data_IF_787754720666
#
_entry.id   IF_787754720666
#
_cell.length_a   1.000
_cell.length_b   1.000
_cell.length_c   1.000
_cell.angle_alpha   90.00
_cell.angle_beta   90.00
_cell.angle_gamma   90.00
#
_symmetry.space_group_name_H-M   'P 1'
#
loop_
_entity.id
_entity.type
_entity.pdbx_description
1 polymer ?
#
# COMPACT_ATOMS: atom_id res chain seq x y z
N UNK A 1 1.69 14.05 -14.74
CA UNK A 1 2.47 14.73 -13.72
C UNK A 1 2.62 14.53 -12.20
N UNK A 2 3.56 14.57 -11.79
CA UNK A 2 3.44 13.76 -10.04
C UNK A 2 2.39 14.08 -9.23
N UNK A 3 1.62 13.11 -9.04
CA UNK A 3 0.66 13.92 -7.69
C UNK A 3 1.60 14.16 -6.49
N UNK A 4 0.78 15.19 -5.79
CA UNK A 4 0.89 15.68 -4.52
C UNK A 4 0.78 14.62 -3.35
N UNK A 5 1.63 14.59 -2.38
CA UNK A 5 1.62 14.07 -1.23
C UNK A 5 1.19 15.16 -0.20
N UNK A 6 0.58 15.01 0.58
CA UNK A 6 0.17 15.66 1.97
C UNK A 6 -0.09 14.64 3.16
N UNK A 7 -0.01 15.21 4.31
CA UNK A 7 0.16 14.58 5.66
C UNK A 7 -0.94 15.61 6.45
N UNK A 8 -1.49 14.87 7.56
CA UNK A 8 -2.23 14.73 9.12
C UNK A 8 -1.64 14.42 9.51
N UNK A 9 -1.41 15.13 10.96
CA UNK A 9 -1.19 14.34 12.45
C UNK A 9 -2.15 14.88 13.46
N UNK A 10 -3.16 13.18 13.35
CA UNK A 10 -4.40 13.32 14.24
C UNK A 10 -3.44 13.47 15.93
N UNK A 11 -4.51 13.77 16.97
CA UNK A 11 -4.55 13.77 18.33
C UNK A 11 -5.86 13.38 18.48
N UNK A 12 -6.44 12.82 19.35
CA UNK A 12 -7.45 12.76 20.40
C UNK A 12 -7.43 12.93 21.62
N UNK A 13 -7.72 13.87 21.88
CA UNK A 13 -8.15 14.14 23.35
C UNK A 13 -6.78 15.18 24.09
N UNK A 14 -5.51 15.14 22.94
CA UNK A 14 -4.22 16.02 23.31
C UNK A 14 -3.59 15.01 22.85
N UNK A 15 -3.76 13.53 22.92
CA UNK A 15 -2.77 12.81 22.71
C UNK A 15 -3.07 11.92 21.20
N UNK A 16 -1.63 12.04 20.88
CA UNK A 16 -1.39 12.02 19.35
C UNK A 16 -1.61 10.52 19.03
N UNK A 17 -2.38 10.40 17.81
CA UNK A 17 -3.25 9.00 17.24
C UNK A 17 -2.10 8.78 16.29
N UNK A 18 -1.18 9.64 15.77
CA UNK A 18 -0.32 9.53 14.34
C UNK A 18 -0.74 10.12 13.55
N UNK A 19 -0.27 9.73 12.33
CA UNK A 19 0.21 10.45 10.82
C UNK A 19 -0.29 9.63 9.58
N UNK A 20 -1.45 10.43 8.92
CA UNK A 20 -2.06 9.90 8.03
C UNK A 20 -1.22 10.74 6.47
N UNK A 21 -0.81 10.00 5.41
CA UNK A 21 -0.22 10.53 4.06
C UNK A 21 -1.45 10.39 3.27
N UNK A 22 -1.42 11.28 2.68
CA UNK A 22 -2.48 11.15 1.27
C UNK A 22 -1.92 11.59 -0.16
N UNK A 23 -2.62 11.02 -0.92
CA UNK A 23 -2.06 11.19 -2.43
C UNK A 23 -3.01 11.56 -3.05
N UNK A 24 -2.60 13.10 -3.40
CA UNK A 24 -3.89 13.70 -4.39
C UNK A 24 -4.17 13.70 -5.80
N UNK A 25 -5.42 13.43 -6.37
CA UNK A 25 -5.52 13.39 -7.98
C UNK A 25 -5.68 14.43 -8.79
N UNK A 26 -4.36 15.07 -8.95
CA UNK A 26 -4.40 16.25 -9.60
C UNK A 26 -4.56 16.04 -11.02
N UNK A 27 -4.44 14.91 -11.36
CA UNK A 27 -4.87 14.82 -13.16
C UNK A 27 -6.34 14.87 -13.46
N UNK A 28 -6.68 14.37 -12.30
CA UNK A 28 -8.77 14.12 -12.54
C UNK A 28 -9.15 15.44 -11.60
N UNK A 29 -9.28 15.55 -10.63
CA UNK A 29 -9.90 16.85 -9.82
C UNK A 29 -8.79 17.99 -9.19
N UNK A 30 -7.96 18.51 -10.49
CA UNK A 30 -6.61 19.22 -10.11
C UNK A 30 -7.44 20.35 -9.05
N UNK A 31 -8.45 21.52 -9.15
CA UNK A 31 -8.42 22.31 -7.99
C UNK A 31 -8.99 21.73 -6.98
N UNK A 32 -9.91 20.52 -6.92
CA UNK A 32 -10.19 19.97 -5.85
C UNK A 32 -8.35 19.38 -4.64
N UNK A 33 -8.06 18.76 -5.58
CA UNK A 33 -6.07 18.84 -5.19
C UNK A 33 -5.82 19.91 -4.46
N UNK A 34 -5.75 21.02 -5.64
CA UNK A 34 -4.60 22.37 -5.07
C UNK A 34 -5.44 23.19 -3.98
N UNK A 35 -7.16 23.15 -4.13
CA UNK A 35 -7.60 23.44 -2.66
C UNK A 35 -7.08 22.72 -0.76
N UNK A 36 -7.27 21.26 -1.34
CA UNK A 36 -6.63 20.80 0.06
C UNK A 36 -5.36 20.39 0.18
N UNK A 37 -4.11 20.67 -0.87
CA UNK A 37 -2.95 20.83 -0.74
C UNK A 37 -2.90 22.27 -0.01
N UNK A 38 -3.49 23.48 -0.50
CA UNK A 38 -3.09 24.45 0.02
C UNK A 38 -3.35 25.08 1.45
N UNK A 39 -4.73 24.17 1.74
CA UNK A 39 -5.53 23.96 3.19
C UNK A 39 -4.21 23.06 3.89
N UNK A 40 -3.90 22.19 3.21
CA UNK A 40 -2.13 21.55 4.16
C UNK A 40 -1.71 22.37 4.42
N UNK A 41 -0.73 23.20 3.67
CA UNK A 41 0.40 24.32 4.18
C UNK A 41 -0.13 25.15 4.72
N UNK A 42 -1.30 26.19 4.27
CA UNK A 42 -1.82 27.21 4.77
C UNK A 42 -0.95 28.06 4.43
N UNK A 43 -0.68 28.08 2.91
CA UNK A 43 -0.05 29.08 2.25
C UNK A 43 -1.22 30.45 1.58
N UNK A 44 -2.01 29.89 1.56
CA UNK A 44 -3.05 31.03 1.03
C UNK A 44 -3.77 31.96 2.05
N UNK A 45 -2.91 32.26 3.17
CA UNK A 45 -3.21 33.33 4.09
C UNK A 45 -4.15 33.10 4.87
N UNK A 46 -5.30 34.26 5.34
CA UNK A 46 -6.64 34.00 5.65
C UNK A 46 -7.92 34.53 5.10
N UNK A 47 -9.16 33.90 5.33
CA UNK A 47 -10.08 34.41 5.02
C UNK A 47 -10.92 35.49 4.88
N UNK A 48 -11.97 36.04 4.24
CA UNK A 48 -12.58 37.15 4.73
C UNK A 48 -12.83 37.08 5.34
N UNK A 49 -12.92 36.03 6.61
CA UNK A 49 -13.58 36.45 8.06
C UNK A 49 -12.53 36.33 9.22
N UNK A 50 -11.25 36.51 8.92
CA UNK A 50 -9.86 36.72 9.37
C UNK A 50 -9.58 35.52 10.01
N UNK A 51 -9.95 34.30 9.19
CA UNK A 51 -9.40 32.87 10.13
C UNK A 51 -8.73 32.16 8.78
N UNK A 52 -7.78 31.94 9.50
CA UNK A 52 -6.27 31.47 8.61
C UNK A 52 -6.82 29.86 7.26
N UNK A 53 -6.67 30.09 6.31
CA UNK A 53 -6.78 29.10 5.24
C UNK A 53 -6.19 27.88 5.17
N UNK A 54 -6.30 27.16 6.60
CA UNK A 54 -5.27 26.34 7.21
C UNK A 54 -5.92 25.02 7.95
N UNK A 55 -5.69 23.79 7.79
CA UNK A 55 -6.41 22.88 8.43
C UNK A 55 -6.05 22.29 9.52
N UNK A 56 -4.68 22.54 10.28
CA UNK A 56 -4.52 22.98 11.45
C UNK A 56 -4.70 23.61 12.22
N UNK A 57 -5.16 22.42 13.25
CA UNK A 57 -6.08 22.68 14.72
C UNK A 57 -7.73 23.08 14.28
N UNK A 58 -7.99 21.96 13.04
CA UNK A 58 -9.30 21.80 12.51
C UNK A 58 -9.51 20.05 13.69
N UNK A 59 -10.94 20.33 13.26
CA UNK A 59 -11.59 19.01 13.86
C UNK A 59 -12.03 18.42 12.85
N UNK A 60 -12.38 16.66 13.36
CA UNK A 60 -13.53 15.78 12.70
C UNK A 60 -14.55 16.12 13.56
N UNK A 61 -15.80 17.06 13.40
CA UNK A 61 -16.86 16.84 13.93
C UNK A 61 -18.04 16.54 12.90
N UNK A 62 -17.96 15.42 12.50
CA UNK A 62 -18.52 13.82 12.36
C UNK A 62 -17.45 12.88 11.69
N UNK A 63 -18.16 11.70 12.55
CA UNK A 63 -17.69 10.44 12.35
C UNK A 63 -18.66 9.73 12.54
N UNK A 64 -18.79 8.38 11.76
CA UNK A 64 -20.03 7.61 10.84
C UNK A 64 -19.12 6.09 11.00
N UNK A 65 -18.95 5.06 12.17
CA UNK A 65 -19.01 3.71 11.34
C UNK A 65 -19.32 3.24 10.70
N UNK A 66 -18.28 2.51 10.11
CA UNK A 66 -18.85 1.91 8.75
C UNK A 66 -19.30 2.59 7.87
N UNK A 67 -18.91 4.22 7.77
CA UNK A 67 -19.34 4.85 6.59
C UNK A 67 -17.71 5.84 5.88
N UNK A 68 -17.85 6.78 7.25
CA UNK A 68 -16.66 7.96 6.97
C UNK A 68 -16.40 8.61 7.94
N UNK A 69 -15.51 9.22 7.84
CA UNK A 69 -14.56 10.35 8.52
C UNK A 69 -15.24 11.81 8.29
N UNK A 70 -15.58 12.81 8.69
CA UNK A 70 -15.77 13.94 8.06
C UNK A 70 -14.99 15.35 8.85
N UNK A 71 -13.97 15.74 8.03
CA UNK A 71 -13.60 17.25 8.71
C UNK A 71 -13.25 18.30 7.69
N UNK A 72 -12.56 19.24 8.26
CA UNK A 72 -12.02 20.43 7.33
C UNK A 72 -12.80 21.31 7.79
N UNK A 73 -13.90 21.33 8.38
CA UNK A 73 -14.09 22.97 8.86
C UNK A 73 -13.57 23.48 9.87
N UNK A 74 -12.06 24.52 9.44
CA UNK A 74 -12.09 24.68 10.24
C UNK A 74 -12.32 26.36 10.95
N UNK A 75 -13.35 27.27 10.35
CA UNK A 75 -14.17 27.98 10.66
C UNK A 75 -15.14 28.55 12.05
N UNK A 76 -16.06 27.15 11.79
CA UNK A 76 -16.80 26.99 12.54
C UNK A 76 -16.81 25.66 13.79
N UNK A 77 -16.15 24.49 12.92
CA UNK A 77 -15.49 23.59 13.69
C UNK A 77 -17.39 22.61 14.00
N UNK A 78 -18.08 22.47 13.40
CA UNK A 78 -19.37 21.73 13.53
C UNK A 78 -20.07 21.53 12.21
N UNK A 79 -19.02 21.70 11.59
CA UNK A 79 -19.92 21.30 9.62
C UNK A 79 -20.20 22.33 9.00
N UNK A 80 -20.82 23.93 9.70
CA UNK A 80 -21.37 24.85 9.05
C UNK A 80 -20.71 25.91 8.43
N UNK A 81 -18.92 25.56 8.72
CA UNK A 81 -18.39 26.98 7.60
C UNK A 81 -17.19 26.15 6.68
N UNK A 82 -16.27 26.87 7.01
CA UNK A 82 -15.42 25.85 5.79
C UNK A 82 -15.06 27.20 4.51
N UNK A 83 -14.02 27.06 3.87
CA UNK A 83 -14.12 27.86 2.86
C UNK A 83 -12.86 27.56 2.03
N UNK A 84 -13.04 27.48 0.55
CA UNK A 84 -12.25 27.13 -0.24
C UNK A 84 -10.88 27.98 -0.03
N UNK A 85 -9.61 27.88 -0.94
CA UNK A 85 -9.12 29.06 -1.36
C UNK A 85 -9.44 29.48 -2.39
N UNK A 86 -10.25 29.46 -2.93
CA UNK A 86 -10.94 30.03 -4.80
C UNK A 86 -11.57 30.93 -3.63
N UNK A 87 -11.84 31.42 -2.62
CA UNK A 87 -13.22 32.41 -1.95
C UNK A 87 -14.46 32.03 -2.06
N UNK A 88 -15.00 30.87 -0.92
CA UNK A 88 -16.41 30.73 -0.40
C UNK A 88 -16.27 29.49 -1.25
N UNK A 89 -16.86 29.30 -2.06
CA UNK A 89 -17.62 27.42 -2.64
C UNK A 89 -16.89 27.29 -4.05
N UNK A 90 -16.30 26.07 -4.40
CA UNK A 90 -16.19 25.89 -6.06
C UNK A 90 -17.08 24.56 -6.88
N UNK A 91 -17.05 24.66 -8.20
CA UNK A 91 -17.69 23.67 -8.66
C UNK A 91 -17.47 22.26 -8.38
N UNK A 92 -18.27 21.44 -9.13
CA UNK A 92 -17.66 19.97 -8.66
C UNK A 92 -16.61 19.42 -10.49
N UNK A 93 -15.29 18.46 -9.79
CA UNK A 93 -14.56 18.02 -10.84
C UNK A 93 -14.63 17.05 -10.90
N UNK A 94 -14.72 16.01 -12.06
CA UNK A 94 -14.54 14.55 -12.06
C UNK A 94 -15.45 13.70 -11.33
N UNK A 95 -16.54 13.64 -11.45
CA UNK A 95 -18.33 12.91 -10.87
C UNK A 95 -17.71 11.61 -11.36
N UNK A 96 -16.91 11.09 -12.33
CA UNK A 96 -17.03 10.11 -13.23
C UNK A 96 -16.24 9.02 -12.15
N UNK A 97 -15.37 8.91 -11.40
CA UNK A 97 -14.52 8.36 -10.38
C UNK A 97 -15.99 7.49 -9.47
N UNK A 98 -15.88 6.15 -9.25
CA UNK A 98 -16.93 5.72 -8.16
C UNK A 98 -16.28 5.54 -6.96
N UNK A 99 -17.33 5.95 -5.56
CA UNK A 99 -17.00 5.63 -4.61
C UNK A 99 -16.95 4.05 -3.97
N UNK A 100 -15.80 3.34 -4.81
CA UNK A 100 -16.22 2.00 -4.49
C UNK A 100 -14.88 1.46 -3.66
N UNK A 101 -14.24 1.84 -3.02
CA UNK A 101 -13.22 1.41 -1.91
C UNK A 101 -13.32 2.25 -0.78
N UNK A 102 -13.02 1.73 0.44
CA UNK A 102 -12.25 2.30 1.65
C UNK A 102 -11.10 3.47 1.57
N UNK A 103 -10.56 4.47 1.99
CA UNK A 103 -9.24 5.32 2.44
C UNK A 103 -9.62 6.29 1.12
N UNK A 104 -10.34 6.63 0.39
CA UNK A 104 -10.90 7.23 -0.44
C UNK A 104 -10.81 8.45 -0.35
N UNK A 105 -10.38 9.97 -0.58
CA UNK A 105 -10.34 11.22 -0.05
C UNK A 105 -11.65 11.88 -0.73
N UNK A 106 -12.84 12.48 -0.42
CA UNK A 106 -13.76 13.31 -0.64
C UNK A 106 -14.36 14.31 -0.88
N UNK A 107 -14.61 15.24 -1.31
CA UNK A 107 -15.68 16.20 -0.53
C UNK A 107 -16.65 16.56 -0.33
N UNK A 108 -16.74 17.25 0.61
CA UNK A 108 -18.00 17.12 1.30
C UNK A 108 -18.67 18.46 0.63
N UNK A 109 -19.73 18.58 0.24
CA UNK A 109 -20.59 19.25 0.08
C UNK A 109 -22.36 19.48 0.34
N UNK A 110 -23.26 20.29 -0.07
CA UNK A 110 -24.01 20.72 -0.21
C UNK A 110 -25.53 20.73 -1.19
N UNK A 111 -24.79 20.08 -2.00
CA UNK A 111 -25.27 19.75 -3.32
C UNK A 111 -24.37 20.03 -4.30
N UNK A 112 -24.77 20.45 -5.74
CA UNK A 112 -23.79 20.88 -6.69
C UNK A 112 -23.02 22.07 -6.56
N UNK A 113 -21.80 21.89 -6.57
CA UNK A 113 -21.21 22.90 -7.33
C UNK A 113 -20.94 24.00 -5.97
N UNK A 114 -20.87 23.41 -4.56
CA UNK A 114 -21.00 23.85 -3.86
C UNK A 114 -19.73 22.53 -2.60
N UNK A 115 -18.34 22.80 -3.41
CA UNK A 115 -17.64 22.26 -2.22
C UNK A 115 -16.29 23.40 -1.79
N UNK A 116 -16.11 23.23 -0.77
CA UNK A 116 -15.74 24.12 0.08
C UNK A 116 -14.18 23.99 0.87
N UNK A 117 -14.20 23.96 2.36
CA UNK A 117 -13.32 23.25 2.74
C UNK A 117 -13.00 21.40 3.22
N UNK A 118 -14.39 21.25 3.48
CA UNK A 118 -15.10 20.56 4.45
C UNK A 118 -14.29 18.66 3.16
N UNK A 119 -14.09 17.91 4.29
CA UNK A 119 -13.35 16.80 3.22
C UNK A 119 -14.22 15.26 3.93
N UNK A 120 -14.10 14.32 3.34
CA UNK A 120 -14.31 13.04 3.90
C UNK A 120 -13.14 12.05 3.69
N UNK A 121 -13.34 11.31 4.45
CA UNK A 121 -12.78 9.70 4.03
C UNK A 121 -13.30 9.03 4.17
N UNK A 122 -13.50 7.76 3.17
CA UNK A 122 -14.27 6.78 3.21
C UNK A 122 -13.64 5.36 3.89
N UNK A 123 -15.11 4.85 5.12
CA UNK A 123 -14.32 3.18 5.46
C UNK A 123 -14.73 2.51 5.11
N UNK A 124 -15.58 2.42 3.76
CA UNK A 124 -15.99 1.27 3.27
C UNK A 124 -16.83 2.32 1.97
N UNK A 125 -16.72 0.99 0.73
CA UNK A 125 -17.50 1.27 -0.24
C UNK A 125 -19.01 2.10 -0.20
N UNK A 126 -19.10 2.57 -0.83
CA UNK A 126 -20.03 4.67 -0.67
C UNK A 126 -20.87 4.69 -2.23
N UNK A 127 -21.35 3.69 -2.88
CA UNK A 127 -22.02 3.64 -4.07
C UNK A 127 -22.96 4.91 -4.36
N UNK A 128 -23.69 4.88 -2.94
CA UNK A 128 -24.71 5.73 -3.08
C UNK A 128 -24.87 7.16 -3.18
N UNK A 129 -23.46 7.47 -2.95
CA UNK A 129 -22.42 9.23 -3.68
C UNK A 129 -22.12 9.27 -4.70
N UNK A 130 -21.91 8.19 -5.60
CA UNK A 130 -21.41 8.21 -6.48
C UNK A 130 -22.50 9.22 -7.58
N UNK A 131 -21.10 10.04 -8.49
CA UNK A 131 -21.83 11.11 -9.20
C UNK A 131 -22.45 12.28 -7.96
N UNK A 132 -21.91 12.34 -6.70
CA UNK A 132 -22.53 13.68 -5.96
C UNK A 132 -21.16 14.07 -5.20
N UNK A 133 -20.48 13.51 -5.31
CA UNK A 133 -18.82 14.20 -4.43
C UNK A 133 -17.54 13.75 -5.33
N UNK A 134 -17.22 15.14 -4.81
CA UNK A 134 -15.93 14.73 -6.23
C UNK A 134 -14.65 13.79 -5.38
N UNK A 135 -14.19 12.81 -5.78
CA UNK A 135 -13.46 11.93 -5.28
C UNK A 135 -11.32 12.80 -6.03
N UNK A 136 -10.96 12.84 -4.88
CA UNK A 136 -9.72 13.91 -5.26
C UNK A 136 -8.54 13.31 -4.60
N UNK A 137 -8.71 12.11 -3.79
CA UNK A 137 -7.70 11.42 -3.54
C UNK A 137 -7.54 10.14 -2.69
N UNK A 138 -7.01 9.36 -1.84
CA UNK A 138 -7.13 8.56 -1.14
C UNK A 138 -5.68 8.42 -0.10
N UNK A 139 -6.44 7.65 0.92
CA UNK A 139 -4.89 7.41 1.83
C UNK A 139 -4.28 6.64 1.47
N UNK A 140 -2.53 6.55 1.70
CA UNK A 140 -1.31 6.27 0.79
C UNK A 140 -1.19 5.18 2.26
N UNK A 141 -1.36 5.71 3.60
CA UNK A 141 -0.71 5.30 5.15
C UNK A 141 -1.12 6.11 6.30
N UNK A 142 -1.23 5.23 7.67
CA UNK A 142 -2.51 5.52 8.17
C UNK A 142 -3.95 5.28 8.24
N UNK A 143 -4.51 4.43 6.95
CA UNK A 143 -5.29 4.09 7.35
C UNK A 143 -6.47 3.28 9.10
N UNK A 144 -5.26 1.99 8.42
CA UNK A 144 -5.61 1.13 9.63
C UNK A 144 -5.21 1.60 10.68
N UNK A 145 -3.81 2.23 11.02
CA UNK A 145 -3.24 2.78 12.31
C UNK A 145 -3.74 4.21 13.11
N UNK A 146 -4.94 4.67 12.22
CA UNK A 146 -4.98 5.90 13.05
C UNK A 146 -6.89 6.24 12.26
N UNK A 147 -6.98 6.49 11.27
CA UNK A 147 -8.46 6.54 10.29
C UNK A 147 -9.32 5.46 11.00
N UNK A 148 -8.95 4.52 10.75
CA UNK A 148 -9.74 3.40 11.54
C UNK A 148 -10.00 3.75 13.20
N UNK A 149 -8.95 3.92 13.83
CA UNK A 149 -9.39 4.52 15.37
C UNK A 149 -9.93 5.23 15.62
N UNK A 150 -9.96 6.54 14.76
CA UNK A 150 -10.92 7.57 14.62
C UNK A 150 -12.35 7.42 14.19
N UNK A 151 -12.80 6.37 13.73
CA UNK A 151 -13.65 5.47 13.30
C UNK A 151 -14.40 5.27 14.84
N UNK A 152 -13.30 4.49 15.77
CA UNK A 152 -13.62 3.88 16.96
C UNK A 152 -14.05 5.17 17.85
N UNK A 153 -13.74 5.94 17.80
CA UNK A 153 -14.29 7.22 18.94
C UNK A 153 -15.73 7.12 19.19
N UNK A 154 -16.04 6.94 20.50
CA UNK A 154 -17.73 6.86 20.67
C UNK A 154 -18.30 8.16 20.14
N UNK A 155 -19.68 8.26 19.76
CA UNK A 155 -19.85 9.56 19.14
C UNK A 155 -21.05 9.99 19.62
N UNK A 156 -21.76 11.40 20.07
CA UNK A 156 -22.79 11.72 20.11
C UNK A 156 -23.98 11.41 19.38
N UNK A 157 -25.15 11.73 19.28
CA UNK A 157 -26.50 11.73 18.81
C UNK A 157 -26.71 12.65 17.59
N UNK A 158 -25.47 12.95 17.12
CA UNK A 158 -25.38 14.21 16.02
C UNK A 158 -24.04 13.75 15.42
N UNK A 159 -23.63 12.22 15.69
CA UNK A 159 -22.51 11.75 15.05
C UNK A 159 -21.15 12.42 15.42
N UNK A 160 -20.79 13.31 16.31
CA UNK A 160 -20.01 13.95 16.78
C UNK A 160 -18.84 12.80 17.59
N UNK A 161 -17.85 12.87 17.45
CA UNK A 161 -16.71 12.51 18.67
C UNK A 161 -16.83 12.98 20.06
N UNK A 162 -17.34 12.33 20.83
CA UNK A 162 -17.35 12.59 22.52
C UNK A 162 -15.61 13.48 22.96
N UNK A 163 -14.69 12.39 22.37
CA UNK A 163 -13.15 12.93 22.52
C UNK A 163 -13.51 13.71 21.15
N UNK A 164 -12.58 14.80 21.29
CA UNK A 164 -12.39 15.68 20.22
C UNK A 164 -11.09 15.18 19.48
N UNK A 165 -11.44 14.68 18.29
CA UNK A 165 -10.10 14.43 17.23
C UNK A 165 -9.40 15.59 16.90
N UNK A 166 -8.34 16.16 16.20
CA UNK A 166 -7.92 17.07 16.06
C UNK A 166 -7.01 16.99 15.50
N UNK A 167 -6.63 17.65 13.75
CA UNK A 167 -5.76 17.67 12.84
C UNK A 167 -4.69 19.01 13.66
N UNK A 168 -3.69 18.01 14.27
CA UNK A 168 -2.74 18.85 15.16
C UNK A 168 -1.70 19.66 14.53
N UNK A 169 -0.89 18.46 12.97
CA UNK A 169 -0.03 19.54 12.02
C UNK A 169 -0.66 18.59 10.78
N UNK A 170 -0.26 19.49 9.54
CA UNK A 170 -0.41 18.71 8.47
C UNK A 170 0.51 19.92 7.72
N UNK A 171 0.54 19.23 6.62
CA UNK A 171 1.77 19.70 5.48
C UNK A 171 1.92 18.94 3.98
N UNK A 172 2.88 19.50 3.27
CA UNK A 172 3.09 19.16 2.08
C UNK A 172 4.10 17.97 1.68
N UNK A 173 4.53 16.86 1.37
CA UNK A 173 5.90 16.10 1.73
C UNK A 173 6.30 16.46 0.21
N UNK A 174 7.82 17.19 0.04
CA UNK A 174 8.62 17.27 -1.08
C UNK A 174 9.07 15.35 -1.64
N UNK A 175 8.74 16.02 -2.37
CA UNK A 175 10.04 14.75 -3.39
C UNK A 175 11.27 15.34 -3.04
N UNK A 176 12.13 14.17 -2.79
CA UNK A 176 13.68 14.24 -2.86
C UNK A 176 13.88 14.37 -4.09
N UNK A 177 14.78 15.36 -4.41
CA UNK A 177 15.60 15.60 -5.73
C UNK A 177 16.91 15.00 -5.36
N UNK A 178 16.87 14.06 -6.51
CA UNK A 178 18.51 13.74 -6.63
C UNK A 178 19.87 14.43 -6.54
N UNK A 179 20.83 14.21 -5.88
CA UNK A 179 21.93 15.33 -5.52
C UNK A 179 22.05 15.57 -6.45
N UNK A 180 22.28 16.96 -7.42
CA UNK A 180 22.99 17.52 -8.76
C UNK A 180 24.08 17.38 -8.05
N UNK A 181 25.09 16.83 -9.08
CA UNK A 181 26.85 17.50 -9.08
C UNK A 181 27.18 17.87 -8.57
N UNK A 182 27.65 18.48 -7.39
CA UNK A 182 28.34 20.29 -7.84
C UNK A 182 29.08 20.05 -8.66
N UNK A 183 29.35 21.03 -9.31
CA UNK A 183 30.44 21.07 -10.44
C UNK A 183 31.82 21.18 -9.69
N UNK A 184 32.48 20.62 -9.44
CA UNK A 184 33.74 20.85 -8.82
C UNK A 184 34.76 21.52 -9.88
N UNK A 185 35.48 22.51 -8.85
CA UNK A 185 36.43 23.62 -9.93
C UNK A 185 37.59 22.51 -10.51
N UNK A 186 38.01 23.22 -11.53
CA UNK A 186 38.85 22.68 -12.68
C UNK A 186 40.10 21.94 -11.85
N UNK A 187 40.76 20.89 -11.34
CA UNK A 187 41.42 20.15 -11.10
C UNK A 187 43.05 20.98 -12.14
N UNK A 188 44.17 20.73 -11.18
CA UNK A 188 45.55 21.38 -12.26
C UNK A 188 45.94 20.37 -12.86
N UNK A 189 46.02 20.47 -14.06
CA UNK A 189 46.71 19.28 -15.45
C UNK A 189 47.82 19.17 -14.63
N UNK A 190 47.92 17.43 -14.92
CA UNK A 190 48.82 16.87 -14.33
C UNK A 190 50.04 16.83 -15.91
N UNK A 191 51.16 17.58 -15.90
CA UNK A 191 52.25 16.86 -16.50
C UNK A 191 52.53 15.49 -17.22
N UNK A 192 52.01 15.62 -18.24
CA UNK A 192 52.80 13.83 -19.05
C UNK A 192 54.35 14.05 -19.10
N UNK A 193 55.18 13.00 -18.62
CA UNK A 193 56.54 12.35 -19.05
C UNK A 193 56.60 11.09 -19.42
N UNK A 194 57.29 10.84 -20.42
CA UNK A 194 57.58 9.99 -21.76
C UNK A 194 58.02 8.59 -21.43
N UNK A 195 56.78 7.73 -22.43
CA UNK A 195 57.23 6.52 -22.31
C UNK A 195 59.05 6.28 -23.05
N UNK A 196 59.57 5.24 -22.76
CA UNK A 196 60.61 4.42 -22.86
C UNK A 196 60.65 2.88 -23.34
N UNK A 197 60.98 2.41 -24.61
CA UNK A 197 61.17 0.99 -25.00
C UNK A 197 61.68 -0.07 -23.85
N UNK A 198 60.67 -1.54 -24.23
CA UNK A 198 61.56 -2.26 -24.45
C UNK A 198 61.10 -3.31 -24.82
N UNK A 199 61.14 -3.98 -26.70
CA UNK A 199 61.04 -4.95 -27.45
C UNK A 199 61.98 -5.76 -26.99
N UNK A 200 61.90 -6.95 -27.34
CA UNK A 200 61.07 -7.88 -28.25
C UNK A 200 60.94 -9.64 -27.94
N UNK A 201 59.70 -9.73 -28.81
CA UNK A 201 59.64 -11.32 -29.36
C UNK A 201 59.88 -13.04 -28.86
N UNK A 202 59.36 -14.09 -28.73
CA UNK A 202 58.53 -14.42 -29.99
C UNK A 202 57.66 -15.28 -29.75
N UNK A 203 56.20 -15.99 -30.07
CA UNK A 203 56.59 -16.68 -31.40
C UNK A 203 54.76 -16.86 -31.96
N UNK A 204 55.23 -17.37 -33.28
CA UNK A 204 53.49 -17.15 -33.69
C UNK A 204 53.12 -19.17 -33.63
N UNK A 205 51.66 -19.40 -33.83
CA UNK A 205 51.31 -20.29 -35.04
C UNK A 205 49.37 -19.98 -35.03
N UNK A 206 49.01 -19.69 -36.13
CA UNK A 206 47.61 -19.62 -37.03
C UNK A 206 47.18 -20.80 -37.35
N UNK A 207 46.01 -20.65 -37.88
CA UNK A 207 45.16 -21.77 -38.90
C UNK A 207 44.32 -22.62 -37.58
N UNK A 208 42.73 -22.10 -37.83
CA UNK A 208 41.61 -22.23 -39.00
C UNK A 208 41.02 -23.54 -39.50
N UNK A 209 39.93 -23.29 -39.08
CA UNK A 209 38.40 -24.19 -39.78
C UNK A 209 38.31 -25.62 -40.22
N UNK A 210 36.80 -25.89 -39.42
CA UNK A 210 35.82 -26.12 -40.02
C UNK A 210 35.64 -27.86 -40.40
N UNK A 211 34.07 -28.01 -40.36
CA UNK A 211 33.14 -28.91 -40.53
C UNK A 211 33.31 -30.36 -39.89
N UNK A 212 31.68 -30.21 -39.49
CA UNK A 212 30.78 -31.80 -39.39
C UNK A 212 31.53 -32.88 -39.79
N UNK A 213 30.58 -34.01 -39.18
CA UNK A 213 30.01 -34.87 -39.69
C UNK A 213 29.76 -36.28 -38.86
N UNK A 214 28.36 -36.91 -38.36
CA UNK A 214 28.07 -37.73 -37.94
C UNK A 214 28.43 -39.26 -38.03
N UNK A 215 27.44 -39.84 -37.41
CA UNK A 215 27.83 -41.47 -37.04
C UNK A 215 28.44 -42.26 -36.50
N UNK A 216 27.76 -43.25 -36.13
CA UNK A 216 26.80 -44.00 -35.58
C UNK A 216 27.34 -45.32 -35.18
N UNK A 217 26.26 -45.91 -33.83
CA UNK A 217 25.86 -47.27 -33.33
C UNK A 217 26.57 -48.41 -32.76
N UNK A 218 26.21 -48.41 -31.71
CA UNK A 218 25.72 -49.82 -31.37
C UNK A 218 26.25 -50.63 -30.19
N UNK A 219 24.94 -50.99 -29.64
CA UNK A 219 25.12 -51.89 -28.44
C UNK A 219 25.57 -52.35 -27.30
N UNK A 220 25.09 -52.93 -25.97
CA UNK A 220 24.49 -54.50 -25.90
C UNK A 220 23.64 -54.40 -24.43
N UNK A 221 22.60 -55.56 -24.65
CA UNK A 221 21.45 -55.85 -23.97
C UNK A 221 21.66 -56.48 -22.77
N UNK A 222 20.98 -56.76 -21.85
CA UNK A 222 20.64 -57.59 -20.74
C UNK A 222 20.65 -57.89 -19.35
N UNK A 223 19.26 -58.07 -18.53
CA UNK A 223 18.34 -58.97 -18.72
C UNK A 223 17.71 -59.20 -17.50
N UNK A 224 16.32 -59.19 -16.92
CA UNK A 224 15.68 -59.87 -16.23
C UNK A 224 16.16 -60.86 -14.55
N UNK A 225 15.65 -61.04 -14.02
CA UNK A 225 15.53 -62.32 -13.25
C UNK A 225 14.35 -61.80 -11.84
N UNK A 226 13.28 -63.06 -12.21
CA UNK A 226 11.56 -63.79 -11.47
C UNK A 226 12.06 -64.57 -10.32
N UNK A 227 11.41 -64.81 -9.31
CA UNK A 227 10.81 -66.07 -8.48
C UNK A 227 10.73 -65.86 -7.22
N UNK A 228 9.44 -66.57 -6.94
CA UNK A 228 8.52 -67.19 -6.69
C UNK A 228 8.31 -67.61 -4.94
N UNK A 229 7.46 -67.69 -4.39
CA UNK A 229 6.30 -68.09 -3.79
C UNK A 229 6.82 -69.13 -2.40
N UNK A 230 6.44 -68.84 -1.40
CA UNK A 230 5.58 -69.40 -0.43
C UNK A 230 5.50 -69.42 0.89
N UNK A 231 4.35 -68.74 1.64
CA UNK A 231 3.08 -69.76 2.22
C UNK A 231 3.72 -70.34 3.69
N UNK A 232 2.73 -69.65 4.54
CA UNK A 232 2.37 -70.56 6.24
C UNK A 232 2.78 -69.56 7.43
N UNK A 233 2.47 -69.17 8.08
CA UNK A 233 0.72 -69.33 8.50
C UNK A 233 0.48 -68.95 9.70
N UNK A 234 -0.86 -68.14 9.98
CA UNK A 234 -1.58 -67.92 11.10
C UNK A 234 -1.38 -68.36 12.85
N UNK A 235 -2.07 -67.00 13.22
CA UNK A 235 -2.67 -66.62 14.16
C UNK A 235 -2.91 -65.52 15.10
N UNK A 236 -4.41 -65.34 15.61
CA UNK A 236 -4.66 -64.21 15.84
C UNK A 236 -5.95 -63.40 14.99
N UNK A 237 -6.99 -63.71 14.96
CA UNK A 237 -8.07 -62.91 14.24
C UNK A 237 -9.32 -62.95 14.84
N UNK A 238 -9.57 -63.78 15.92
CA UNK A 238 -10.59 -63.92 16.81
C UNK A 238 -11.01 -62.68 18.12
N UNK A 239 -9.81 -61.56 18.08
CA UNK A 239 -10.05 -60.47 19.43
C UNK A 239 -10.08 -59.29 18.67
N UNK A 240 -10.80 -59.15 17.57
CA UNK A 240 -10.68 -57.23 17.08
C UNK A 240 -12.38 -57.54 16.46
N UNK A 241 -12.68 -58.10 16.46
CA UNK A 241 -14.31 -58.22 15.61
C UNK A 241 -15.57 -58.03 16.97
N UNK A 242 -15.26 -57.86 18.17
CA UNK A 242 -16.19 -57.64 18.88
C UNK A 242 -15.98 -56.18 19.64
N UNK A 243 -15.08 -55.36 19.64
CA UNK A 243 -14.94 -53.72 19.67
C UNK A 243 -15.40 -53.27 18.39
N UNK A 244 -15.49 -53.37 17.05
CA UNK A 244 -15.63 -53.05 15.72
C UNK A 244 -17.30 -52.40 15.51
N UNK A 245 -18.01 -53.09 16.43
CA UNK A 245 -19.55 -53.19 16.38
C UNK A 245 -20.57 -52.47 17.43
N UNK A 246 -20.03 -51.36 17.74
CA UNK A 246 -20.24 -50.22 18.61
C UNK A 246 -20.42 -48.64 18.00
N UNK A 247 -19.94 -48.98 16.91
CA UNK A 247 -20.03 -47.53 16.66
C UNK A 247 -20.42 -47.24 15.16
N UNK A 248 -21.29 -48.02 14.72
CA UNK A 248 -21.89 -48.01 13.07
C UNK A 248 -22.68 -47.24 13.31
N UNK A 249 -23.01 -45.84 13.33
CA UNK A 249 -24.17 -45.35 13.20
C UNK A 249 -24.01 -45.01 11.55
N UNK A 250 -24.50 -45.29 10.61
CA UNK A 250 -23.93 -44.31 8.86
C UNK A 250 -24.30 -42.93 9.68
N UNK A 251 -23.05 -42.56 8.85
CA UNK A 251 -22.89 -40.99 8.80
C UNK A 251 -24.18 -40.26 7.65
N UNK A 252 -25.21 -39.67 8.31
CA UNK A 252 -26.07 -39.59 7.62
C UNK A 252 -25.59 -38.75 6.25
N UNK A 253 -26.25 -38.07 5.30
CA UNK A 253 -25.84 -37.69 4.10
C UNK A 253 -25.39 -36.24 4.19
N UNK A 254 -25.94 -35.44 5.10
CA UNK A 254 -25.88 -34.24 5.58
C UNK A 254 -24.16 -34.24 6.45
N UNK A 255 -23.95 -35.18 7.39
CA UNK A 255 -22.55 -35.07 7.91
C UNK A 255 -21.15 -35.81 7.06
N UNK A 256 -21.73 -36.08 5.99
CA UNK A 256 -20.59 -36.97 4.98
C UNK A 256 -20.18 -35.30 3.87
N UNK A 257 -21.48 -34.95 4.00
CA UNK A 257 -21.14 -33.44 2.89
C UNK A 257 -20.35 -32.56 4.17
N UNK A 258 -20.62 -32.00 5.44
CA UNK A 258 -20.16 -31.35 6.63
C UNK A 258 -18.61 -31.82 6.76
N UNK A 259 -18.57 -33.01 6.30
CA UNK A 259 -16.79 -33.18 6.85
C UNK A 259 -16.27 -32.94 5.50
N UNK A 260 -17.17 -33.73 4.51
CA UNK A 260 -15.99 -33.00 3.34
C UNK A 260 -15.70 -31.29 2.88
N UNK A 261 -16.72 -30.72 3.55
CA UNK A 261 -16.56 -28.92 3.46
C UNK A 261 -15.48 -28.20 4.31
N UNK A 262 -15.65 -29.45 5.62
CA UNK A 262 -14.78 -29.40 6.24
C UNK A 262 -12.95 -29.55 6.15
N UNK A 263 -12.57 -30.70 5.46
CA UNK A 263 -11.56 -31.13 4.74
C UNK A 263 -11.55 -29.67 3.66
N UNK A 264 -12.30 -29.26 2.84
CA UNK A 264 -11.84 -28.42 1.55
C UNK A 264 -11.57 -27.01 2.22
N UNK A 265 -12.00 -26.28 3.81
CA UNK A 265 -11.99 -25.43 4.48
C UNK A 265 -10.52 -25.79 4.67
N UNK A 266 -9.98 -26.95 5.32
CA UNK A 266 -9.18 -27.16 6.10
C UNK A 266 -7.68 -26.87 5.20
N UNK A 267 -7.70 -27.26 3.85
CA UNK A 267 -7.31 -27.70 2.83
C UNK A 267 -6.71 -26.16 2.38
N UNK A 268 -8.26 -25.23 2.11
CA UNK A 268 -7.73 -24.00 1.90
C UNK A 268 -7.05 -22.97 2.80
N UNK A 269 -7.26 -23.69 4.17
CA UNK A 269 -6.98 -22.36 4.78
C UNK A 269 -5.25 -23.00 5.20
N UNK A 270 -4.76 -23.80 4.92
CA UNK A 270 -3.52 -24.48 4.78
C UNK A 270 -3.04 -24.31 3.27
N UNK A 271 -3.08 -23.99 2.09
CA UNK A 271 -3.02 -23.38 0.96
C UNK A 271 -3.02 -21.96 1.48
N UNK A 272 -3.87 -21.14 2.49
CA UNK A 272 -3.73 -19.82 2.71
C UNK A 272 -2.54 -19.32 3.91
N UNK A 273 -2.09 -20.71 4.37
CA UNK A 273 -1.30 -20.12 5.82
C UNK A 273 0.50 -20.15 4.88
N UNK A 274 0.63 -21.31 3.49
CA UNK A 274 2.02 -21.46 2.72
C UNK A 274 2.17 -20.33 2.02
N UNK A 275 0.86 -19.18 1.63
CA UNK A 275 0.71 -18.50 1.06
C UNK A 275 1.18 -16.93 1.50
N UNK A 276 0.80 -17.42 2.84
CA UNK A 276 0.81 -15.89 3.94
C UNK A 276 3.02 -16.13 4.46
N UNK A 277 3.36 -17.40 4.78
CA UNK A 277 4.76 -17.55 5.19
C UNK A 277 5.61 -17.37 3.79
N UNK A 278 5.22 -17.78 2.37
CA UNK A 278 5.80 -17.53 1.63
C UNK A 278 5.88 -16.08 1.06
N UNK A 279 4.98 -15.24 1.50
CA UNK A 279 4.95 -13.51 1.53
C UNK A 279 5.39 -13.06 2.79
N UNK A 280 5.37 -13.70 3.96
CA UNK A 280 6.46 -13.64 4.76
C UNK A 280 7.78 -13.50 4.76
N UNK A 281 8.41 -14.57 4.03
CA UNK A 281 9.75 -14.89 3.80
C UNK A 281 10.16 -14.54 2.63
N UNK A 282 9.24 -13.70 1.53
CA UNK A 282 9.75 -12.77 0.63
C UNK A 282 9.95 -11.22 1.46
N UNK A 283 9.20 -10.96 2.35
CA UNK A 283 9.43 -10.03 3.27
C UNK A 283 10.60 -9.53 3.34
N UNK A 284 10.42 -11.04 4.44
CA UNK A 284 11.86 -11.34 5.28
C UNK A 284 13.49 -11.15 4.56
N UNK A 285 13.09 -11.74 3.46
CA UNK A 285 14.34 -11.26 2.37
C UNK A 285 14.76 -10.51 1.39
N UNK A 286 13.24 -9.57 1.28
CA UNK A 286 13.40 -8.38 1.15
C UNK A 286 14.42 -7.37 1.98
N UNK A 287 13.97 -7.94 3.18
CA UNK A 287 14.45 -6.61 4.23
C UNK A 287 15.56 -6.85 4.83
N UNK A 288 16.40 -8.32 4.77
CA UNK A 288 17.85 -8.34 4.71
C UNK A 288 18.82 -8.17 3.67
N UNK A 289 17.86 -7.95 2.34
CA UNK A 289 18.53 -7.73 0.90
C UNK A 289 18.88 -5.97 1.31
N UNK A 290 18.72 -5.28 2.10
CA UNK A 290 18.91 -3.28 2.03
C UNK A 290 20.10 -3.38 2.74
N UNK A 291 21.12 -4.16 2.90
CA UNK A 291 22.46 -3.08 2.35
C UNK A 291 23.17 -3.34 0.91
N UNK A 292 22.63 -2.84 0.30
CA UNK A 292 23.14 -1.97 -1.46
C UNK A 292 23.42 -3.39 -2.41
N UNK A 293 21.91 -3.54 -3.07
CA UNK A 293 22.09 -4.02 -4.31
C UNK A 293 21.77 -2.87 -5.53
N UNK A 294 22.42 -2.47 -6.47
CA UNK A 294 22.16 -1.65 -7.80
C UNK A 294 21.50 -2.64 -8.31
N UNK A 295 20.41 -1.80 -9.06
CA UNK A 295 19.83 -2.36 -10.51
C UNK A 295 20.18 -0.89 -11.37
N UNK A 296 20.52 -0.96 -12.21
CA UNK A 296 20.18 0.18 -13.62
C UNK A 296 18.77 0.18 -13.98
N UNK A 297 18.54 1.28 -13.55
CA UNK A 297 16.90 1.96 -14.32
C UNK A 297 16.14 2.32 -13.15
N UNK A 298 15.49 3.27 -12.85
CA UNK A 298 14.74 4.35 -12.29
C UNK A 298 14.24 4.07 -10.93
N UNK A 299 14.71 4.66 -9.89
CA UNK A 299 14.48 4.76 -8.07
C UNK A 299 13.07 5.19 -8.17
N UNK A 300 12.96 4.13 -6.91
CA UNK A 300 11.32 5.22 -6.48
C UNK A 300 11.52 6.35 -5.89
N UNK A 301 10.80 7.30 -6.13
CA UNK A 301 11.02 8.75 -5.16
C UNK A 301 10.75 8.41 -4.19
N UNK A 302 11.61 9.49 -3.18
CA UNK A 302 11.28 9.29 -1.35
C UNK A 302 10.87 10.78 -1.52
N UNK A 303 9.95 10.65 -0.51
CA UNK A 303 9.12 11.86 -0.13
C UNK A 303 10.17 12.52 1.41
N UNK A 304 10.02 13.42 1.98
CA UNK A 304 10.58 13.96 2.97
C UNK A 304 9.53 15.10 3.80
N UNK A 305 9.59 15.29 5.21
CA UNK A 305 8.53 16.38 5.44
C UNK A 305 9.46 16.97 5.51
N UNK A 306 9.39 18.93 5.40
CA UNK A 306 9.98 19.82 5.25
C UNK A 306 9.91 20.22 7.04
N UNK A 307 9.55 19.85 7.98
CA UNK A 307 9.65 20.12 8.85
C UNK A 307 10.87 19.46 9.64
N UNK A 308 11.17 17.80 9.61
CA UNK A 308 12.31 17.40 9.82
C UNK A 308 13.21 17.96 9.47
N UNK A 309 13.54 19.15 8.50
CA UNK A 309 15.35 19.32 8.36
C UNK A 309 15.59 20.57 9.12
N UNK A 310 14.55 20.81 10.15
CA UNK A 310 15.06 21.85 11.16
C UNK A 310 15.48 21.17 12.78
N UNK A 311 15.38 20.42 13.19
CA UNK A 311 15.78 19.51 13.83
C UNK A 311 16.72 19.02 14.10
#
# INVERSE_FOLDING_TARGET
MVRPRVFMDFSEGGEPLGRVIFELYNDSAPKASENFRALCTGEKGRTSSDVPLYYKGSIIHRSIKDFMIQGGDFTKRNGTGGESIYGGMFADEDLIRPLDSEALLCMANRGPDTNGSQFFITLRPCPHLNGKHVVFGRVLRGYDEVVQKIAEVPVDGKDRPLSPVMIHNCGELELKKPPVPSESEPEPLREEKPRESRRRSRHSRSISRSSDSESDSSNKRHRRKKSKRKHRNDKNADSIEKEAKLNFRGETEEEYDARLEREENERLAADRKIQLERMKEKYDAESQTQDGVRFKGRGRMKYIDPDVRFR
#
